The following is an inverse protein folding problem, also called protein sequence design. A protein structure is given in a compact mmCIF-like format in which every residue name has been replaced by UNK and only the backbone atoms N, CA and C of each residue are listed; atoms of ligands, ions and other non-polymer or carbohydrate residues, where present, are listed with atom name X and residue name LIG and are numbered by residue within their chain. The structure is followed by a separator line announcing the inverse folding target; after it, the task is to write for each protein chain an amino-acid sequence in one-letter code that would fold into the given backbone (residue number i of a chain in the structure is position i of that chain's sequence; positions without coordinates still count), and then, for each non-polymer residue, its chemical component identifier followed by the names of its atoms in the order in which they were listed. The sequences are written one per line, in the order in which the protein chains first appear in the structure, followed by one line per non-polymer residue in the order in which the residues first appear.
data_IF_264478942021
#
_entry.id   IF_264478942021
#
_cell.length_a   1.000
_cell.length_b   1.000
_cell.length_c   1.000
_cell.angle_alpha   90.00
_cell.angle_beta   90.00
_cell.angle_gamma   90.00
#
_symmetry.space_group_name_H-M   'P 1'
#
loop_
_entity.id
_entity.type
_entity.pdbx_description
1 polymer ?
#
# COMPACT_ATOMS: atom_id res chain seq x y z
N UNK A 1 -4.90 13.46 16.17
CA UNK A 1 -4.43 13.89 15.05
C UNK A 1 -5.07 12.10 14.29
N UNK A 2 -5.86 12.73 13.15
CA UNK A 2 -6.31 11.56 12.51
C UNK A 2 -5.92 11.43 10.97
N UNK A 3 -5.41 10.50 10.30
CA UNK A 3 -4.05 10.59 9.00
C UNK A 3 -4.58 9.36 8.13
N UNK A 4 -5.34 10.01 7.19
CA UNK A 4 -5.63 9.15 6.14
C UNK A 4 -5.05 8.90 4.77
N UNK A 5 -4.86 7.58 4.95
CA UNK A 5 -3.40 6.88 3.73
C UNK A 5 -4.32 6.12 2.54
N UNK A 6 -3.83 6.34 1.52
CA UNK A 6 -4.23 6.19 0.37
C UNK A 6 -2.59 5.49 -0.84
N UNK A 7 -3.23 4.05 -0.36
CA UNK A 7 -2.15 2.78 -0.96
C UNK A 7 -2.56 2.19 -2.51
N UNK A 8 -1.80 1.59 -2.73
CA UNK A 8 -1.46 0.81 -4.04
C UNK A 8 -0.53 0.37 -4.59
N UNK A 9 -0.39 -1.07 -5.22
CA UNK A 9 0.51 -1.60 -5.01
C UNK A 9 0.33 -2.56 -6.45
N UNK A 10 1.44 -2.90 -7.62
CA UNK A 10 1.13 -3.29 -8.68
C UNK A 10 2.39 -4.01 -9.38
N UNK A 11 2.26 -4.87 -9.62
CA UNK A 11 3.42 -5.53 -10.48
C UNK A 11 2.78 -6.46 -12.36
N UNK A 12 3.95 -6.20 -12.59
CA UNK A 12 3.91 -5.84 -14.24
C UNK A 12 4.23 -7.41 -14.47
N UNK A 13 3.27 -8.26 -14.89
CA UNK A 13 3.43 -9.74 -15.14
C UNK A 13 3.12 -10.19 -13.20
N UNK A 14 3.01 -11.50 -13.20
CA UNK A 14 1.97 -11.84 -11.32
C UNK A 14 2.95 -13.05 -11.15
N UNK A 15 3.92 -13.48 -10.86
CA UNK A 15 4.92 -12.34 -10.21
C UNK A 15 5.57 -11.27 -11.44
N UNK A 16 5.91 -10.40 -11.10
CA UNK A 16 6.98 -9.79 -11.92
C UNK A 16 7.80 -8.08 -11.05
N UNK A 17 7.89 -7.42 -11.89
CA UNK A 17 8.30 -6.00 -11.33
C UNK A 17 7.60 -5.59 -10.79
N UNK A 18 7.70 -4.80 -9.49
CA UNK A 18 6.62 -4.38 -9.01
C UNK A 18 6.64 -3.03 -8.16
N UNK A 19 6.10 -1.88 -7.54
CA UNK A 19 6.28 -1.10 -6.74
C UNK A 19 5.01 -0.48 -6.01
N UNK A 20 5.13 0.31 -5.16
CA UNK A 20 4.44 0.25 -4.13
C UNK A 20 4.25 2.22 -4.67
N UNK A 21 2.99 2.59 -4.33
CA UNK A 21 3.17 4.13 -3.70
C UNK A 21 1.79 4.54 -2.40
N UNK A 22 1.92 5.50 -1.88
CA UNK A 22 0.99 5.89 -0.91
C UNK A 22 1.06 7.15 -0.81
N UNK A 23 -0.21 7.83 -0.59
CA UNK A 23 -0.58 9.41 -0.03
C UNK A 23 -0.81 9.24 1.32
N UNK A 24 -0.52 10.23 2.57
CA UNK A 24 -1.15 10.52 3.25
C UNK A 24 -2.02 12.03 3.54
N UNK A 25 -2.76 12.27 4.26
CA UNK A 25 -3.59 12.89 3.55
C UNK A 25 -4.47 13.24 5.05
N UNK A 26 -4.17 14.84 5.22
CA UNK A 26 -4.52 15.31 7.04
C UNK A 26 -6.50 15.28 6.51
N UNK A 27 -6.89 15.39 7.88
CA UNK A 27 -8.35 15.49 7.93
C UNK A 27 -8.61 16.61 7.40
N UNK A 28 -8.28 17.70 6.97
CA UNK A 28 -8.92 18.80 6.10
C UNK A 28 -8.27 18.45 4.57
N UNK A 29 -7.81 17.28 4.27
CA UNK A 29 -7.93 16.84 2.98
C UNK A 29 -6.30 17.61 2.06
N UNK A 30 -5.65 17.81 3.19
CA UNK A 30 -4.18 18.09 2.65
C UNK A 30 -3.42 17.32 2.31
N UNK A 31 -2.94 17.13 1.38
CA UNK A 31 -1.56 16.42 0.98
C UNK A 31 -0.24 16.43 1.66
N UNK A 32 -0.03 15.56 3.00
CA UNK A 32 1.03 15.69 3.72
C UNK A 32 2.03 15.02 3.27
N UNK A 33 1.87 14.10 2.79
CA UNK A 33 3.14 12.88 2.07
C UNK A 33 2.95 12.15 0.94
N UNK A 34 3.41 12.06 -0.15
CA UNK A 34 3.46 10.92 -0.79
C UNK A 34 4.75 10.22 -1.19
N UNK A 35 5.02 8.86 -1.44
CA UNK A 35 5.87 8.30 -1.20
C UNK A 35 5.80 6.59 -2.76
N UNK A 36 6.70 6.50 -3.33
CA UNK A 36 7.08 5.57 -4.51
C UNK A 36 8.10 4.85 -3.84
N UNK A 37 8.14 3.17 -3.99
CA UNK A 37 8.93 2.23 -3.86
C UNK A 37 9.19 1.32 -4.92
N UNK A 38 10.05 1.25 -5.33
CA UNK A 38 10.56 -0.50 -6.43
C UNK A 38 10.93 -1.38 -5.44
N UNK A 39 10.18 -2.47 -5.77
CA UNK A 39 10.30 -3.48 -4.99
C UNK A 39 10.92 -4.73 -5.29
N UNK A 40 11.08 -4.88 -6.71
CA UNK A 40 11.39 -6.08 -7.25
C UNK A 40 10.36 -6.89 -7.53
N UNK A 41 10.59 -8.69 -7.72
CA UNK A 41 9.53 -9.17 -8.33
C UNK A 41 8.60 -9.89 -7.35
N UNK A 42 6.92 -9.41 -7.32
CA UNK A 42 5.99 -9.85 -5.95
C UNK A 42 5.02 -9.74 -6.91
N UNK A 43 3.88 -10.60 -6.46
CA UNK A 43 2.81 -10.50 -6.85
C UNK A 43 1.67 -9.67 -6.64
N UNK A 44 0.87 -9.10 -7.38
CA UNK A 44 -0.23 -8.04 -7.53
C UNK A 44 -0.42 -7.78 -5.80
N UNK A 45 -0.84 -9.07 -4.94
CA UNK A 45 -1.38 -9.28 -3.71
C UNK A 45 -0.21 -8.82 -2.93
N UNK A 46 1.11 -8.92 -2.90
CA UNK A 46 2.03 -8.95 -2.35
C UNK A 46 2.24 -7.41 -2.25
N UNK A 47 2.33 -6.66 -3.39
CA UNK A 47 2.54 -5.63 -3.74
C UNK A 47 1.87 -4.69 -2.78
N UNK A 48 0.48 -5.31 -2.74
CA UNK A 48 -0.22 -4.85 -2.19
C UNK A 48 -0.76 -4.17 -0.44
N UNK A 49 -0.11 -5.48 -0.06
CA UNK A 49 0.50 -5.72 1.42
C UNK A 49 1.76 -4.45 1.41
N UNK A 50 2.47 -4.80 1.10
CA UNK A 50 3.75 -4.01 1.07
C UNK A 50 3.37 -2.67 1.12
N UNK A 51 2.48 -2.28 0.16
CA UNK A 51 1.99 -0.18 0.12
C UNK A 51 1.61 -0.05 1.60
N UNK A 52 0.53 -1.19 2.29
CA UNK A 52 0.31 -0.61 3.30
C UNK A 52 1.27 -0.65 4.67
N UNK A 53 2.30 -2.01 4.47
CA UNK A 53 3.53 -2.01 5.70
C UNK A 53 3.73 -0.39 5.56
N UNK A 54 4.64 -0.23 3.95
CA UNK A 54 5.41 1.03 3.91
C UNK A 54 4.57 2.09 4.80
N UNK A 55 3.29 2.74 4.01
CA UNK A 55 2.82 3.48 4.74
C UNK A 55 2.55 3.77 6.23
N UNK A 56 1.86 2.38 7.03
CA UNK A 56 2.07 2.34 8.22
C UNK A 56 3.01 2.79 9.06
N UNK A 57 4.21 1.86 8.52
CA UNK A 57 5.92 2.43 9.20
C UNK A 57 5.97 3.67 9.12
N UNK A 58 5.63 4.43 8.30
CA UNK A 58 5.55 5.87 7.73
C UNK A 58 4.98 6.69 8.90
N UNK A 59 3.62 6.79 9.08
CA UNK A 59 2.92 7.16 9.46
C UNK A 59 2.73 6.65 11.24
N UNK A 60 3.60 5.84 11.45
CA UNK A 60 3.92 5.50 13.18
C UNK A 60 4.65 6.51 13.76
N UNK A 61 5.71 7.21 12.79
CA UNK A 61 6.58 7.80 13.59
C UNK A 61 5.80 9.39 14.02
N UNK A 62 4.65 9.48 13.38
CA UNK A 62 3.74 10.56 13.07
C UNK A 62 2.83 10.58 14.73
N UNK A 63 2.69 9.45 15.32
CA UNK A 63 1.86 8.90 16.40
C UNK A 63 0.56 9.71 16.28
N UNK A 64 -0.32 9.17 15.08
CA UNK A 64 -1.49 9.67 14.91
C UNK A 64 -2.60 9.02 16.32
N UNK A 65 -3.67 9.01 16.32
CA UNK A 65 -4.54 8.88 17.18
C UNK A 65 -5.40 7.69 16.26
N UNK A 66 -5.71 7.71 15.25
CA UNK A 66 -6.40 6.80 14.22
C UNK A 66 -5.75 6.78 12.67
N UNK A 67 -5.55 5.82 12.23
CA UNK A 67 -5.33 5.97 11.14
C UNK A 67 -6.94 5.27 9.98
N UNK A 68 -6.80 5.78 9.19
CA UNK A 68 -7.91 5.26 8.27
C UNK A 68 -6.67 4.97 6.41
N UNK A 69 -6.68 3.52 6.10
CA UNK A 69 -6.02 3.27 5.04
C UNK A 69 -7.51 2.87 4.51
N UNK A 70 -7.29 3.75 2.60
CA UNK A 70 -8.02 3.45 1.82
C UNK A 70 -7.29 2.64 0.47
N UNK A 71 -7.87 1.62 0.15
CA UNK A 71 -7.27 1.18 -0.83
C UNK A 71 -8.48 0.46 -2.13
N UNK A 72 -8.08 -0.34 -3.06
CA UNK A 72 -9.08 -0.50 -4.09
C UNK A 72 -9.49 -2.14 -3.97
N UNK A 73 -8.57 -2.96 -3.18
CA UNK A 73 -8.41 -4.67 -2.95
C UNK A 73 -9.31 -4.65 -2.55
N UNK A 74 -10.41 -5.28 -2.71
CA UNK A 74 -10.86 -6.10 -1.91
C UNK A 74 -10.86 -7.50 -1.03
N UNK A 75 -10.27 -7.95 -1.85
CA UNK A 75 -9.58 -9.18 -1.09
C UNK A 75 -8.47 -8.76 0.13
N UNK A 76 -8.19 -7.85 -0.01
CA UNK A 76 -6.78 -7.25 1.30
C UNK A 76 -7.47 -6.57 2.10
N UNK A 77 -8.20 -5.85 1.59
CA UNK A 77 -9.47 -5.75 3.06
C UNK A 77 -10.47 -6.66 3.37
N UNK A 78 -10.71 -7.06 3.21
CA UNK A 78 -11.63 -8.61 3.72
C UNK A 78 -10.47 -9.40 4.64
N UNK A 79 -9.02 -9.89 3.62
CA UNK A 79 -8.22 -10.60 4.83
C UNK A 79 -7.76 -9.80 5.99
N UNK A 80 -7.87 -8.47 6.07
CA UNK A 80 -7.71 -7.49 7.01
C UNK A 80 -8.48 -7.44 8.01
N UNK A 81 -9.73 -7.84 7.77
CA UNK A 81 -11.05 -7.16 8.37
C UNK A 81 -11.18 -8.96 9.14
N UNK A 82 -10.56 -10.04 8.90
CA UNK A 82 -10.64 -11.06 8.89
C UNK A 82 -12.00 -12.18 8.59
N UNK A 83 -12.28 -11.56 7.16
CA UNK A 83 -13.35 -12.62 6.55
C UNK A 83 -12.90 -13.05 5.58
N UNK A 84 -11.80 -13.08 5.25
CA UNK A 84 -11.53 -14.14 4.12
C UNK A 84 -10.17 -14.71 5.01
N UNK A 85 -9.75 -15.90 5.19
CA UNK A 85 -8.50 -16.52 5.33
C UNK A 85 -7.55 -16.34 4.85
N UNK A 86 -5.63 -16.28 4.96
CA UNK A 86 -4.96 -15.99 3.88
C UNK A 86 -3.92 -17.38 4.14
N UNK A 87 -4.63 -17.80 2.79
CA UNK A 87 -3.61 -19.50 3.20
C UNK A 87 -2.29 -19.09 2.82
N UNK A 88 -2.09 -18.46 1.30
CA UNK A 88 -0.84 -18.54 0.87
C UNK A 88 0.40 -18.28 2.05
N UNK A 89 1.59 -18.70 2.21
CA UNK A 89 2.48 -19.01 3.36
C UNK A 89 2.97 -17.26 3.07
N UNK A 90 3.58 -16.82 1.99
CA UNK A 90 4.04 -15.66 1.60
C UNK A 90 3.08 -13.92 1.87
N UNK A 91 2.12 -14.74 1.76
CA UNK A 91 0.74 -13.54 2.08
C UNK A 91 0.86 -13.43 3.59
N UNK A 92 0.66 -14.75 4.20
CA UNK A 92 0.26 -14.92 5.36
C UNK A 92 1.37 -13.99 6.01
N UNK A 93 2.62 -13.91 6.23
CA UNK A 93 3.63 -13.27 6.70
C UNK A 93 3.58 -11.74 6.42
N UNK A 94 3.17 -11.27 5.21
CA UNK A 94 2.56 -9.96 5.14
C UNK A 94 1.51 -9.16 6.16
N UNK A 95 0.65 -10.43 5.82
CA UNK A 95 -0.74 -10.26 6.51
C UNK A 95 -0.15 -9.82 8.44
N UNK A 96 0.44 -11.23 8.64
CA UNK A 96 0.90 -11.04 9.94
C UNK A 96 1.52 -9.24 10.90
N UNK A 97 2.68 -9.37 9.81
CA UNK A 97 3.20 -7.86 9.99
C UNK A 97 2.31 -6.97 9.73
N UNK A 98 1.25 -6.92 8.76
CA UNK A 98 0.30 -5.37 8.82
C UNK A 98 -0.47 -5.56 10.76
N UNK A 99 -0.64 -6.74 10.98
CA UNK A 99 -1.56 -6.87 12.04
C UNK A 99 -0.60 -6.21 13.15
N UNK A 100 1.03 -6.81 13.51
CA UNK A 100 1.89 -6.58 14.41
C UNK A 100 1.84 -4.88 14.18
N UNK A 101 2.05 -4.04 12.97
CA UNK A 101 2.38 -2.82 12.82
C UNK A 101 0.96 -1.93 13.37
N UNK A 102 -0.16 -2.67 12.95
CA UNK A 102 -2.13 -2.14 13.14
C UNK A 102 -1.77 -2.13 14.96
N UNK A 103 -0.94 -2.86 15.47
CA UNK A 103 -1.19 -3.04 17.23
C UNK A 103 -0.29 -1.73 17.79
N UNK A 104 0.58 -1.14 16.68
CA UNK A 104 1.41 0.02 17.30
C UNK A 104 0.03 1.17 17.28
N UNK A 105 -0.79 1.43 16.55
CA UNK A 105 -1.39 2.69 16.65
C UNK A 105 -3.02 2.13 17.80
N UNK A 106 -3.60 3.22 17.92
CA UNK A 106 -4.94 3.11 18.80
C UNK A 106 -5.99 2.74 18.20
N UNK A 107 -6.04 2.92 17.13
CA UNK A 107 -6.98 2.91 16.04
C UNK A 107 -6.77 2.75 14.67
N UNK A 108 -7.03 1.76 13.66
CA UNK A 108 -6.54 1.71 12.43
C UNK A 108 -7.54 0.75 11.89
N UNK A 109 -8.28 1.51 10.49
CA UNK A 109 -9.40 1.17 9.94
C UNK A 109 -8.85 0.61 8.43
N UNK A 110 -9.50 -0.17 7.53
CA UNK A 110 -9.16 -0.71 6.19
C UNK A 110 -10.49 -0.12 5.66
N UNK A 111 -10.61 0.71 4.47
CA UNK A 111 -12.03 0.41 3.74
C UNK A 111 -11.80 0.69 2.45
N UNK A 112 -12.37 -0.15 1.73
CA UNK A 112 -12.39 -0.39 0.36
C UNK A 112 -12.33 1.01 -0.36
N UNK A 113 -12.21 1.50 -1.00
CA UNK A 113 -12.35 2.31 -2.11
C UNK A 113 -12.34 1.92 -3.81
N UNK A 114 -13.42 2.52 -4.67
CA UNK A 114 -13.34 2.21 -5.99
C UNK A 114 -12.04 2.69 -6.81
N UNK A 115 -11.73 1.79 -7.88
CA UNK A 115 -10.31 2.33 -9.15
C UNK A 115 -10.55 4.01 -9.45
N UNK A 116 -11.30 4.44 -8.90
CA UNK A 116 -11.42 5.69 -9.57
C UNK A 116 -11.02 6.51 -8.53
N UNK A 117 -11.26 6.21 -7.15
CA UNK A 117 -11.08 7.14 -6.31
C UNK A 117 -10.02 7.63 -6.93
N UNK A 118 -9.74 9.53 -6.66
CA UNK A 118 -8.83 10.54 -7.14
C UNK A 118 -7.59 10.15 -6.85
N UNK A 119 -7.48 9.68 -5.04
CA UNK A 119 -5.94 9.43 -4.70
C UNK A 119 -5.86 7.90 -4.70
N UNK A 120 -6.58 7.19 -5.19
CA UNK A 120 -6.21 5.70 -5.48
C UNK A 120 -5.38 6.00 -7.01
N UNK A 121 -6.09 6.92 -7.94
CA UNK A 121 -5.71 7.12 -9.00
C UNK A 121 -4.08 7.71 -9.37
N UNK A 122 -4.16 8.49 -8.43
CA UNK A 122 -2.63 9.23 -8.27
C UNK A 122 -1.79 8.27 -7.67
N UNK A 123 -1.84 7.34 -6.76
CA UNK A 123 -1.10 6.53 -6.47
C UNK A 123 -0.72 5.51 -7.51
N UNK A 124 -1.59 5.04 -8.13
CA UNK A 124 -1.15 3.94 -9.02
C UNK A 124 -0.25 4.72 -10.26
N UNK A 125 -0.71 5.81 -10.59
CA UNK A 125 0.29 6.57 -11.67
C UNK A 125 1.75 6.84 -11.13
N UNK A 126 1.89 7.03 -9.70
CA UNK A 126 3.21 7.05 -9.32
C UNK A 126 3.90 5.91 -9.07
N UNK A 127 2.84 4.82 -9.29
CA UNK A 127 3.81 3.24 -8.74
C UNK A 127 4.24 2.89 -10.45
N UNK A 128 3.02 3.27 -11.16
CA UNK A 128 3.74 3.15 -12.80
C UNK A 128 4.62 4.31 -13.09
N UNK A 129 5.28 4.89 -13.03
CA UNK A 129 6.34 6.12 -13.14
C UNK A 129 7.19 5.37 -12.41
N UNK A 130 7.05 4.67 -11.67
CA UNK A 130 8.43 3.99 -10.79
C UNK A 130 8.82 2.91 -11.56
N UNK A 131 8.01 2.19 -12.09
CA UNK A 131 8.13 0.83 -12.69
C UNK A 131 8.62 1.37 -14.05
N UNK A 132 8.16 2.32 -15.17
CA UNK A 132 8.41 2.99 -15.89
C UNK A 132 10.02 2.89 -16.06
N UNK A 133 11.04 4.21 -15.14
CA UNK A 133 12.17 4.35 -14.85
C UNK A 133 12.93 2.69 -14.10
N UNK A 134 12.45 2.36 -13.74
CA UNK A 134 12.87 1.01 -13.19
C UNK A 134 13.64 0.01 -14.49
N UNK A 135 12.73 -0.12 -15.40
CA UNK A 135 12.32 -0.69 -16.88
C UNK A 135 13.13 -0.18 -17.76
N UNK A 136 13.32 1.25 -17.63
CA UNK A 136 14.47 1.81 -18.39
C UNK A 136 16.00 1.83 -17.79
N UNK A 137 16.30 1.76 -16.87
CA UNK A 137 17.45 1.29 -16.09
C UNK A 137 17.95 -0.27 -16.75
N UNK A 138 16.85 -1.46 -16.38
CA UNK A 138 17.23 -2.29 -16.86
C UNK A 138 17.69 -2.59 -18.46
N UNK A 139 17.11 -1.51 -19.31
CA UNK A 139 17.35 -1.57 -21.17
C UNK A 139 18.80 -1.46 -20.90
N UNK A 140 18.82 -0.07 -20.35
CA UNK A 140 20.92 0.72 -20.20
C UNK A 140 21.28 0.21 -19.93
N UNK A 141 21.62 -1.30 -18.79
CA UNK A 141 22.51 -2.53 -18.40
C UNK A 141 22.54 -3.42 -19.74
N UNK A 142 21.59 -3.61 -20.66
CA UNK A 142 22.08 -5.04 -21.61
C UNK A 142 22.81 -4.73 -22.22
#
# INVERSE_FOLDING_TARGET
MHLKVFSDGGARGNPGPSAIAFLVISDDDKVLYTSTLFLGDHTNNQAEYWAIITALQYVASHRPEEVTCYLDSELVVKQLAGQYAVRNPELRRLWERTRELRGSFKKVNFTRVPRTNVYIQKADTLLNQTLDEEMKKHRCKS
#
